data_IF_697558159405
#
_entry.id   IF_697558159405
#
_cell.length_a   1.000
_cell.length_b   1.000
_cell.length_c   1.000
_cell.angle_alpha   90.00
_cell.angle_beta   90.00
_cell.angle_gamma   90.00
#
_symmetry.space_group_name_H-M   'P 1'
#
loop_
_entity.id
_entity.type
_entity.pdbx_description
1 polymer ?
#
# COMPACT_ATOMS: atom_id res chain seq x y z
N UNK A 1 1.19 10.54 10.66
CA UNK A 1 0.79 9.52 11.19
C UNK A 1 1.20 8.76 9.53
N UNK A 2 1.55 7.44 9.98
CA UNK A 2 2.21 6.84 8.96
C UNK A 2 1.39 5.09 9.03
N UNK A 3 0.41 5.36 8.26
CA UNK A 3 -0.51 4.18 8.14
C UNK A 3 -1.58 4.75 6.87
N UNK A 4 -2.22 3.35 6.82
CA UNK A 4 -3.27 3.25 5.76
C UNK A 4 -4.36 3.53 6.80
N UNK A 5 -5.98 4.69 6.05
CA UNK A 5 -7.08 4.55 6.61
C UNK A 5 -8.14 4.71 5.45
N UNK A 6 -9.09 3.39 5.72
CA UNK A 6 -10.12 3.59 5.10
C UNK A 6 -11.12 4.36 5.23
N UNK A 7 -11.79 4.82 4.08
CA UNK A 7 -13.11 5.63 4.37
C UNK A 7 -14.28 5.01 3.89
N UNK A 8 -15.68 5.46 4.19
CA UNK A 8 -16.81 4.65 3.40
C UNK A 8 -17.05 5.52 2.30
N UNK A 9 -18.09 5.38 1.34
CA UNK A 9 -18.31 6.04 0.22
C UNK A 9 -18.85 7.40 0.43
N UNK A 10 -19.60 7.46 1.80
CA UNK A 10 -19.85 8.76 2.55
C UNK A 10 -18.63 9.35 2.79
N UNK A 11 -17.44 9.19 2.96
CA UNK A 11 -16.35 9.97 3.69
C UNK A 11 -16.29 9.52 5.18
N UNK A 12 -17.34 8.84 6.07
CA UNK A 12 -17.09 8.11 7.18
C UNK A 12 -15.77 7.24 7.53
N UNK A 13 -14.65 7.70 8.55
CA UNK A 13 -13.64 6.66 8.72
C UNK A 13 -14.32 4.96 8.89
N UNK A 14 -14.26 4.31 8.30
CA UNK A 14 -13.98 3.34 8.49
C UNK A 14 -13.18 2.78 9.71
N UNK A 15 -13.51 1.88 10.79
CA UNK A 15 -12.84 1.66 12.08
C UNK A 15 -11.29 1.01 11.58
N UNK A 16 -11.11 0.90 10.38
CA UNK A 16 -10.30 0.11 10.20
C UNK A 16 -8.63 0.85 9.41
N UNK A 17 -8.00 1.23 10.49
CA UNK A 17 -6.92 1.73 10.39
C UNK A 17 -5.82 0.69 10.68
N UNK A 18 -4.64 0.56 9.99
CA UNK A 18 -3.50 -0.25 9.83
C UNK A 18 -2.22 0.34 9.31
N UNK A 19 -0.94 -0.61 10.03
CA UNK A 19 0.20 0.60 9.63
C UNK A 19 0.74 1.27 11.03
N UNK A 20 2.39 1.32 11.58
CA UNK A 20 2.44 2.26 12.44
C UNK A 20 4.27 2.52 11.35
N UNK A 21 4.84 3.26 12.24
CA UNK A 21 6.18 3.74 11.29
C UNK A 21 7.01 2.23 11.98
N UNK A 22 8.04 2.40 10.81
CA UNK A 22 8.59 1.16 10.79
C UNK A 22 9.34 0.42 9.64
N UNK A 23 9.99 -0.62 9.36
CA UNK A 23 10.31 -1.17 8.58
C UNK A 23 10.13 -3.26 8.81
N UNK A 24 9.66 -3.23 9.53
CA UNK A 24 9.14 -4.43 9.45
C UNK A 24 7.53 -4.81 8.63
N UNK A 25 6.99 -6.37 8.51
CA UNK A 25 5.99 -6.36 7.53
C UNK A 25 4.70 -5.51 8.33
N UNK A 26 3.86 -4.97 7.46
CA UNK A 26 2.84 -4.09 8.08
C UNK A 26 3.32 -2.71 8.62
N UNK A 27 4.50 -2.26 9.13
CA UNK A 27 4.86 -0.84 9.11
C UNK A 27 5.48 -0.24 8.20
N UNK A 28 5.57 1.36 8.08
CA UNK A 28 5.59 2.08 6.84
C UNK A 28 7.11 3.50 7.39
N UNK A 29 7.39 3.25 6.95
CA UNK A 29 8.52 4.42 6.08
C UNK A 29 8.26 5.20 5.19
N UNK A 30 7.23 6.48 4.97
CA UNK A 30 7.01 7.09 3.81
C UNK A 30 6.24 6.52 3.11
N UNK A 31 4.86 6.03 3.36
CA UNK A 31 3.86 5.64 2.16
C UNK A 31 3.46 6.83 1.53
N UNK A 32 3.66 6.05 0.09
CA UNK A 32 3.56 7.60 -1.26
C UNK A 32 2.11 7.23 -1.65
N UNK A 33 1.67 5.79 -2.60
CA UNK A 33 1.16 5.64 -2.99
C UNK A 33 0.18 3.76 -2.86
N UNK A 34 -1.04 3.64 -3.07
CA UNK A 34 -1.50 2.44 -2.98
C UNK A 34 -2.46 2.52 -3.95
N UNK A 35 -3.01 1.37 -4.67
CA UNK A 35 -3.72 0.46 -5.40
C UNK A 35 -4.39 -0.65 -4.79
N UNK A 36 -5.25 -1.12 -5.52
CA UNK A 36 -6.05 -2.24 -5.25
C UNK A 36 -6.14 -2.75 -7.10
N UNK A 37 -5.93 -4.56 -6.80
CA UNK A 37 -6.16 -5.15 -7.79
C UNK A 37 -7.55 -5.64 -7.80
N UNK A 38 -7.84 -6.74 -9.01
CA UNK A 38 -9.49 -7.17 -9.50
C UNK A 38 -9.16 -8.40 -7.86
N UNK A 39 -8.80 -8.82 -7.13
CA UNK A 39 -8.85 -9.44 -6.40
C UNK A 39 -8.98 -9.24 -4.80
N UNK A 40 -9.03 -7.26 -5.22
CA UNK A 40 -9.18 -6.48 -4.04
C UNK A 40 -7.63 -6.47 -2.74
N UNK A 41 -6.60 -6.89 -3.12
CA UNK A 41 -5.60 -6.61 -2.66
C UNK A 41 -4.85 -5.30 -2.66
N UNK A 42 -4.56 -4.92 -1.43
CA UNK A 42 -4.18 -3.84 -1.48
C UNK A 42 -2.49 -3.51 -1.65
N UNK A 43 -1.50 -2.65 -2.86
CA UNK A 43 -1.00 -2.99 -3.10
C UNK A 43 0.04 -1.01 -2.45
N UNK A 44 1.01 -1.14 -1.36
CA UNK A 44 1.60 0.02 -1.14
C UNK A 44 2.72 0.18 -1.19
N UNK A 45 2.86 1.65 -1.15
CA UNK A 45 4.14 2.11 -2.33
C UNK A 45 4.92 1.98 -0.77
N UNK A 46 5.82 1.67 -0.14
CA UNK A 46 6.66 2.17 1.30
C UNK A 46 8.04 2.97 0.75
N UNK A 47 8.27 3.74 0.33
CA UNK A 47 8.86 4.64 -0.10
C UNK A 47 10.65 4.66 0.51
N UNK A 48 10.79 5.05 1.95
CA UNK A 48 11.86 4.28 2.06
C UNK A 48 12.36 3.17 2.44
N UNK A 49 11.20 2.46 2.88
CA UNK A 49 11.94 0.77 2.88
C UNK A 49 11.86 0.34 1.55
N UNK A 50 11.69 1.10 0.40
CA UNK A 50 12.57 0.58 -0.97
C UNK A 50 11.32 -0.66 -1.52
N UNK A 51 9.80 -0.86 -1.12
CA UNK A 51 9.14 -2.07 -1.35
C UNK A 51 7.82 -1.47 -1.45
N UNK A 52 7.13 -2.82 -1.82
CA UNK A 52 6.08 -2.84 -2.38
C UNK A 52 5.14 -3.51 -1.42
N UNK A 53 4.40 -3.04 -0.23
CA UNK A 53 3.71 -4.20 0.46
C UNK A 53 2.00 -4.53 0.09
N UNK A 54 1.60 -5.90 0.22
CA UNK A 54 0.63 -6.41 0.11
C UNK A 54 -0.42 -6.97 1.22
N UNK A 55 -1.58 -6.42 1.00
CA UNK A 55 -2.46 -6.52 1.90
C UNK A 55 -3.58 -7.08 1.30
N UNK A 56 -4.69 -7.87 2.42
CA UNK A 56 -6.08 -7.94 2.01
C UNK A 56 -6.64 -6.83 2.33
N UNK A 57 -8.04 -6.71 2.19
CA UNK A 57 -9.16 -5.71 2.49
C UNK A 57 -9.60 -5.69 4.07
N UNK A 58 -8.68 -6.35 4.65
CA UNK A 58 -8.64 -6.57 6.15
C UNK A 58 -7.72 -5.78 6.76
N UNK A 59 -6.70 -5.78 5.75
CA UNK A 59 -5.43 -4.97 5.96
C UNK A 59 -4.02 -6.03 6.86
N UNK A 60 -4.59 -7.35 6.66
CA UNK A 60 -3.52 -8.46 7.08
C UNK A 60 -2.33 -8.09 5.98
N UNK A 61 -1.05 -8.17 6.33
CA UNK A 61 -0.16 -8.27 5.34
C UNK A 61 -0.16 -9.77 4.77
N UNK A 62 0.01 -9.77 3.58
CA UNK A 62 -0.17 -10.96 2.58
C UNK A 62 1.37 -11.22 2.24
N UNK A 63 2.38 -10.25 1.26
CA UNK A 63 3.23 -10.08 1.22
C UNK A 63 4.03 -8.67 0.99
N UNK A 64 5.25 -8.97 0.59
CA UNK A 64 6.12 -7.73 0.01
C UNK A 64 7.11 -7.91 -0.91
N UNK A 65 7.43 -7.18 -2.12
CA UNK A 65 8.09 -6.92 -3.27
C UNK A 65 9.41 -6.37 -3.03
N UNK A 66 10.75 -6.53 -2.88
CA UNK A 66 11.96 -5.55 -2.27
C UNK A 66 13.12 -4.65 -3.71
N UNK A 67 12.30 -4.93 -4.94
CA UNK A 67 12.77 -4.36 -5.99
C UNK A 67 13.07 -3.76 -6.33
N UNK A 68 12.47 -2.46 -5.41
CA UNK A 68 12.04 -0.91 -6.02
C UNK A 68 12.61 -0.09 -5.25
N UNK A 69 13.86 0.75 -6.34
CA UNK A 69 14.10 1.73 -6.04
C UNK A 69 13.41 3.04 -6.06
N UNK A 70 13.19 3.56 -4.90
CA UNK A 70 12.14 5.27 -4.52
C UNK A 70 10.65 5.23 -5.35
N UNK A 71 10.18 4.15 -5.30
CA UNK A 71 8.71 4.30 -5.64
C UNK A 71 7.69 5.31 -4.87
N UNK A 72 7.19 5.70 -5.74
CA UNK A 72 6.16 6.54 -5.77
C UNK A 72 4.51 6.50 -5.97
N UNK A 73 4.05 7.18 -7.01
CA UNK A 73 3.01 6.88 -7.13
C UNK A 73 2.83 5.46 -8.19
N UNK A 74 2.18 4.48 -7.79
CA UNK A 74 1.65 3.13 -8.44
C UNK A 74 0.05 3.28 -9.20
N UNK A 75 -0.01 2.24 -9.75
CA UNK A 75 -1.44 2.15 -10.30
C UNK A 75 -1.40 0.74 -10.84
N UNK A 76 -2.62 0.24 -10.63
CA UNK A 76 -2.70 -1.29 -10.97
C UNK A 76 -4.29 -1.22 -12.27
N UNK A 77 -3.39 -1.56 -13.36
CA UNK A 77 -4.98 -1.63 -14.35
C UNK A 77 -5.70 -2.87 -14.48
N UNK A 78 -6.76 -3.02 -15.91
CA UNK A 78 -7.84 -3.74 -15.53
C UNK A 78 -7.10 -5.26 -15.94
N UNK A 79 -5.72 -5.39 -16.26
CA UNK A 79 -5.28 -6.73 -16.16
C UNK A 79 -4.63 -7.15 -14.90
N UNK A 80 -4.72 -6.64 -13.70
CA UNK A 80 -3.55 -6.37 -12.96
C UNK A 80 -2.18 -6.36 -13.08
N UNK A 81 -1.34 -5.17 -13.91
CA UNK A 81 -0.50 -5.02 -14.24
C UNK A 81 -0.13 -3.62 -13.13
N UNK A 82 1.09 -4.04 -12.25
CA UNK A 82 1.18 -3.16 -11.54
C UNK A 82 2.13 -2.17 -12.33
N UNK A 83 2.03 -0.49 -12.39
CA UNK A 83 3.06 0.43 -12.94
C UNK A 83 2.94 1.25 -11.32
N UNK A 84 4.31 1.89 -11.54
CA UNK A 84 5.22 2.49 -10.95
C UNK A 84 6.02 3.59 -11.42
N UNK A 85 5.96 4.63 -11.06
CA UNK A 85 6.75 5.72 -11.43
C UNK A 85 8.01 6.15 -10.44
N UNK A 86 8.96 5.96 -11.31
CA UNK A 86 10.29 5.84 -10.50
C UNK A 86 10.72 7.32 -10.71
N UNK A 87 12.21 7.85 -9.82
CA UNK A 87 12.66 9.46 -9.04
C UNK A 87 14.04 9.00 -8.83
#
# INVERSE_FOLDING_TARGET
MEGIVKFDSQGNFSLMQWGRPGSGPGEFDTPHGLAMDSQGRLFVADRTNNRIQIFDQEGNFLDSWEQFSRNSGIHIDANDMLFCSRF
#
